data_IF_898065876265
#
_entry.id   IF_898065876265
#
_cell.length_a   1.000
_cell.length_b   1.000
_cell.length_c   1.000
_cell.angle_alpha   90.00
_cell.angle_beta   90.00
_cell.angle_gamma   90.00
#
_symmetry.space_group_name_H-M   'P 1'
#
loop_
_entity.id
_entity.type
_entity.pdbx_description
1 polymer ?
#
# COMPACT_ATOMS: atom_id res chain seq x y z
N UNK A 1 31.35 -12.73 15.49
CA UNK A 1 30.12 -13.76 14.28
C UNK A 1 30.82 -12.98 13.33
N UNK A 2 31.33 -13.72 12.16
CA UNK A 2 31.65 -13.11 10.95
C UNK A 2 30.38 -12.37 10.33
N UNK A 3 30.62 -11.40 9.40
CA UNK A 3 29.82 -10.77 8.55
C UNK A 3 29.24 -11.44 7.71
N UNK A 4 28.22 -12.04 8.22
CA UNK A 4 27.23 -13.26 7.52
C UNK A 4 26.15 -12.04 7.19
N UNK A 5 26.40 -11.68 5.93
CA UNK A 5 25.42 -11.18 5.31
C UNK A 5 24.07 -10.94 5.53
N UNK A 6 23.59 -9.83 6.82
CA UNK A 6 22.24 -8.89 6.74
C UNK A 6 21.58 -9.47 5.94
N UNK A 7 20.32 -10.24 5.79
CA UNK A 7 19.11 -10.29 5.33
C UNK A 7 17.83 -10.04 5.89
N UNK A 8 17.65 -8.73 5.38
CA UNK A 8 16.25 -8.34 5.74
C UNK A 8 15.11 -9.17 5.31
N UNK A 9 13.82 -9.31 5.78
CA UNK A 9 12.88 -10.17 5.10
C UNK A 9 11.50 -9.27 5.31
N UNK A 10 11.02 -9.26 3.86
CA UNK A 10 10.04 -8.59 3.94
C UNK A 10 8.38 -9.14 4.69
N UNK A 11 7.75 -8.43 5.40
CA UNK A 11 6.62 -8.97 6.14
C UNK A 11 5.76 -8.95 5.37
N UNK A 12 4.83 -10.04 4.86
CA UNK A 12 3.54 -9.99 4.23
C UNK A 12 2.37 -10.37 5.10
N UNK A 13 2.88 -11.23 6.15
CA UNK A 13 1.46 -11.71 6.67
C UNK A 13 1.41 -12.19 8.03
N UNK A 14 0.77 -11.64 8.90
CA UNK A 14 0.66 -11.96 10.60
C UNK A 14 -0.55 -12.50 11.12
N UNK A 15 -0.13 -13.37 11.78
CA UNK A 15 -1.11 -14.27 12.26
C UNK A 15 -0.76 -14.47 13.83
N UNK A 16 -1.93 -14.23 14.81
CA UNK A 16 -1.71 -14.34 16.55
C UNK A 16 -2.53 -15.84 16.35
N UNK A 17 -1.45 -16.92 16.80
CA UNK A 17 -2.14 -18.58 17.27
C UNK A 17 -2.88 -18.45 18.34
N UNK A 18 -2.15 -17.71 19.55
CA UNK A 18 -2.32 -17.89 20.74
C UNK A 18 -1.89 -16.71 21.29
N UNK A 19 -1.91 -16.97 22.85
CA UNK A 19 -1.24 -15.78 23.84
C UNK A 19 0.01 -15.00 22.94
N UNK A 20 0.90 -15.29 23.14
CA UNK A 20 2.16 -15.22 22.78
C UNK A 20 3.12 -15.76 21.47
N UNK A 21 2.09 -16.57 20.90
CA UNK A 21 2.92 -17.10 19.48
C UNK A 21 2.02 -16.64 18.22
N UNK A 22 2.84 -16.29 17.53
CA UNK A 22 2.71 -15.29 16.50
C UNK A 22 3.48 -16.32 14.81
N UNK A 23 2.78 -16.03 13.92
CA UNK A 23 3.26 -16.54 12.53
C UNK A 23 3.34 -14.59 11.82
N UNK A 24 4.66 -14.76 11.11
CA UNK A 24 4.89 -13.88 10.16
C UNK A 24 5.20 -14.85 9.35
N UNK A 25 4.37 -14.41 8.00
CA UNK A 25 4.54 -14.34 6.93
C UNK A 25 5.28 -13.83 6.08
N UNK A 26 7.11 -14.34 5.60
CA UNK A 26 7.44 -13.12 5.21
C UNK A 26 8.32 -13.93 3.79
N UNK A 27 8.82 -12.99 3.01
CA UNK A 27 9.43 -13.14 1.84
C UNK A 27 10.83 -12.79 1.99
N UNK A 28 12.26 -13.77 1.85
CA UNK A 28 13.39 -13.01 1.66
C UNK A 28 13.43 -12.76 -0.18
N UNK A 29 14.91 -11.64 0.27
CA UNK A 29 15.18 -10.97 -1.02
C UNK A 29 15.42 -11.94 -2.11
N UNK A 30 16.18 -12.92 -1.87
CA UNK A 30 16.22 -14.37 -2.81
C UNK A 30 14.95 -15.73 -2.44
N UNK A 31 13.86 -15.32 -2.25
CA UNK A 31 13.12 -16.28 -2.45
C UNK A 31 12.56 -17.22 -3.72
N UNK A 32 12.50 -18.70 -3.27
CA UNK A 32 11.86 -19.35 -4.20
C UNK A 32 10.51 -19.50 -4.68
N UNK A 33 9.93 -19.41 -5.29
CA UNK A 33 8.31 -18.68 -5.18
C UNK A 33 8.29 -20.36 -4.97
N UNK A 34 8.84 -21.68 -5.09
CA UNK A 34 7.81 -23.15 -5.00
C UNK A 34 7.66 -23.19 -3.48
N UNK A 35 8.23 -22.35 -2.60
CA UNK A 35 8.19 -22.02 -1.45
C UNK A 35 7.22 -21.06 -0.40
N UNK A 36 6.52 -21.16 0.66
CA UNK A 36 6.06 -20.20 1.59
C UNK A 36 6.97 -19.99 2.25
N UNK A 37 7.33 -19.22 3.12
CA UNK A 37 8.27 -18.75 4.73
C UNK A 37 7.81 -17.76 5.37
N UNK A 38 7.94 -18.49 6.71
CA UNK A 38 7.13 -18.02 8.04
C UNK A 38 8.44 -18.38 9.04
N UNK A 39 7.78 -17.16 9.91
CA UNK A 39 8.88 -16.99 11.09
C UNK A 39 7.78 -16.90 12.44
N UNK A 40 7.82 -18.22 13.20
CA UNK A 40 7.28 -18.58 13.95
C UNK A 40 8.04 -17.75 15.73
N UNK A 41 6.81 -16.92 16.15
CA UNK A 41 7.68 -16.09 16.97
C UNK A 41 6.85 -16.35 18.31
N UNK A 42 7.66 -16.68 19.43
CA UNK A 42 7.06 -16.77 20.60
C UNK A 42 8.34 -15.46 21.80
N UNK A 43 7.01 -14.59 22.34
CA UNK A 43 6.76 -13.94 22.82
C UNK A 43 6.79 -13.50 24.54
N UNK A 44 7.27 -12.77 25.50
CA UNK A 44 6.41 -12.71 26.26
C UNK A 44 5.77 -11.71 26.87
N UNK A 45 6.08 -10.52 26.26
CA UNK A 45 5.08 -9.34 25.58
C UNK A 45 3.82 -9.39 24.37
N UNK A 46 2.99 -8.68 24.39
CA UNK A 46 2.04 -8.77 23.42
C UNK A 46 2.59 -7.69 22.66
N UNK A 47 3.43 -6.76 22.51
CA UNK A 47 3.50 -5.76 21.94
C UNK A 47 4.00 -6.25 20.52
N UNK A 48 4.11 -7.12 19.87
CA UNK A 48 4.08 -7.98 18.67
C UNK A 48 2.60 -7.35 17.71
N UNK A 49 1.86 -7.31 18.39
CA UNK A 49 0.48 -6.84 17.90
C UNK A 49 0.64 -5.50 17.22
N UNK A 50 1.34 -4.83 17.46
CA UNK A 50 1.62 -3.49 16.89
C UNK A 50 2.01 -3.43 15.42
N UNK A 51 2.87 -4.76 15.38
CA UNK A 51 3.82 -5.45 13.53
C UNK A 51 2.31 -5.19 12.86
N UNK A 52 1.15 -5.84 13.29
CA UNK A 52 -0.21 -5.82 12.23
C UNK A 52 -0.38 -4.67 11.67
N UNK A 53 -0.69 -3.95 12.30
CA UNK A 53 -1.09 -2.35 12.07
C UNK A 53 -0.24 -1.46 10.84
N UNK A 54 1.47 -2.25 10.92
CA UNK A 54 2.10 -1.55 9.70
C UNK A 54 2.15 -1.96 8.72
N UNK A 55 1.20 -3.69 8.25
CA UNK A 55 1.28 -4.76 7.05
C UNK A 55 0.38 -4.02 5.96
N UNK A 56 0.93 -3.99 5.42
CA UNK A 56 0.71 -3.73 3.97
C UNK A 56 1.56 -2.08 3.62
N UNK A 57 2.37 -1.50 4.28
CA UNK A 57 4.10 -0.98 4.11
C UNK A 57 5.05 -1.82 3.89
N UNK A 58 6.10 -0.93 3.38
CA UNK A 58 7.18 -1.71 3.12
C UNK A 58 7.67 -1.89 4.63
N UNK A 59 7.47 -3.12 5.31
CA UNK A 59 7.97 -3.84 6.65
C UNK A 59 9.03 -4.74 6.29
N UNK A 60 10.44 -4.58 7.05
CA UNK A 60 11.47 -5.34 7.25
C UNK A 60 11.60 -5.75 8.29
N UNK A 61 11.56 -7.33 8.63
CA UNK A 61 11.70 -7.57 10.09
C UNK A 61 13.22 -8.31 9.74
N UNK A 62 14.27 -7.43 10.39
CA UNK A 62 15.31 -7.94 10.69
C UNK A 62 16.03 -9.05 12.31
N UNK A 63 16.31 -9.82 12.15
CA UNK A 63 16.33 -11.08 12.79
C UNK A 63 18.12 -10.65 13.57
N UNK A 64 18.45 -9.50 14.35
CA UNK A 64 19.28 -8.93 14.85
C UNK A 64 20.37 -10.18 15.80
N UNK A 65 19.78 -11.31 16.25
CA UNK A 65 20.11 -11.81 16.62
C UNK A 65 19.44 -13.48 17.63
N UNK A 66 19.60 -14.07 18.05
CA UNK A 66 19.31 -14.99 18.64
C UNK A 66 17.78 -15.27 19.69
N UNK A 67 17.47 -14.18 20.18
CA UNK A 67 16.60 -13.65 20.61
C UNK A 67 16.12 -12.25 20.41
N UNK A 68 16.69 -11.39 19.53
CA UNK A 68 16.42 -10.16 19.18
C UNK A 68 15.93 -10.03 17.59
N UNK A 69 14.58 -9.17 17.57
CA UNK A 69 14.39 -8.92 16.28
C UNK A 69 14.12 -7.32 16.26
N UNK A 70 14.06 -6.78 14.87
CA UNK A 70 13.83 -5.13 14.84
C UNK A 70 12.86 -4.99 13.66
N UNK A 71 11.76 -4.19 13.24
CA UNK A 71 11.47 -3.95 12.14
C UNK A 71 11.44 -2.49 12.02
N UNK A 72 11.27 -2.71 10.69
CA UNK A 72 12.05 -1.43 9.67
C UNK A 72 10.32 -1.14 8.67
N UNK A 73 10.29 0.49 8.78
CA UNK A 73 9.27 0.75 8.00
C UNK A 73 9.83 1.91 6.59
N UNK A 74 10.12 1.54 5.73
CA UNK A 74 10.64 2.52 4.39
C UNK A 74 9.94 1.59 3.34
N UNK A 75 10.28 2.20 2.38
CA UNK A 75 10.28 1.83 1.14
C UNK A 75 11.51 1.10 0.62
N UNK A 76 12.51 1.66 0.76
CA UNK A 76 13.71 0.75 1.12
C UNK A 76 14.57 0.29 2.30
N UNK A 77 14.79 -0.82 2.38
CA UNK A 77 15.26 -1.20 3.62
C UNK A 77 16.24 -0.23 4.44
N UNK A 78 17.46 -0.09 3.25
CA UNK A 78 18.18 1.62 3.50
C UNK A 78 17.94 2.69 4.18
N UNK A 79 16.42 3.14 3.60
CA UNK A 79 16.11 4.41 4.21
C UNK A 79 15.23 4.20 5.44
N UNK A 80 14.99 3.00 5.66
CA UNK A 80 13.89 2.67 6.59
C UNK A 80 14.01 2.88 8.46
N UNK A 81 13.19 3.25 8.86
CA UNK A 81 13.13 3.57 10.22
C UNK A 81 12.56 2.66 11.28
N UNK A 82 13.49 2.45 11.97
CA UNK A 82 13.58 1.61 13.03
C UNK A 82 12.54 1.73 14.06
N UNK A 83 11.52 0.52 14.55
CA UNK A 83 10.43 0.83 15.55
C UNK A 83 11.62 0.04 17.45
N UNK A 84 12.11 -0.07 17.40
CA UNK A 84 13.30 -0.18 17.65
C UNK A 84 13.55 -2.00 18.43
N UNK A 85 14.23 -2.67 19.19
CA UNK A 85 14.60 -3.85 19.24
C UNK A 85 13.50 -4.64 19.82
N UNK A 86 13.22 -5.93 19.74
CA UNK A 86 12.23 -6.70 19.89
C UNK A 86 13.02 -7.98 20.67
N UNK A 87 12.59 -8.16 21.85
CA UNK A 87 12.90 -9.66 22.57
C UNK A 87 11.89 -10.52 21.92
N UNK A 88 12.43 -11.69 22.04
CA UNK A 88 11.61 -12.89 21.73
C UNK A 88 12.09 -14.05 22.17
N UNK A 89 11.04 -15.05 22.78
CA UNK A 89 11.68 -16.03 23.68
C UNK A 89 12.37 -17.43 22.75
N UNK A 90 11.91 -17.32 21.71
CA UNK A 90 12.02 -18.42 20.78
C UNK A 90 11.55 -17.99 19.03
N UNK A 91 12.81 -18.08 17.92
CA UNK A 91 12.39 -18.03 16.92
C UNK A 91 12.31 -19.59 16.36
N UNK A 92 11.26 -19.81 15.12
CA UNK A 92 11.72 -20.94 14.32
C UNK A 92 11.33 -20.30 13.19
N UNK A 93 11.92 -20.66 11.65
CA UNK A 93 11.93 -19.90 10.65
C UNK A 93 11.13 -21.57 9.56
N UNK A 94 10.28 -21.44 9.10
CA UNK A 94 10.21 -22.69 8.48
C UNK A 94 9.63 -22.57 6.73
N UNK A 95 10.94 -23.03 6.28
CA UNK A 95 10.61 -23.27 4.42
C UNK A 95 9.97 -24.39 4.68
N UNK A 96 8.51 -24.25 3.76
CA UNK A 96 7.99 -25.17 3.50
C UNK A 96 7.32 -25.34 1.85
N UNK A 97 7.54 -26.56 1.29
CA UNK A 97 7.30 -26.41 -0.17
C UNK A 97 5.53 -26.32 -0.57
N UNK A 98 5.17 -25.51 -1.39
CA UNK A 98 3.89 -25.34 -1.46
C UNK A 98 3.02 -26.41 -2.05
N UNK A 99 1.95 -26.74 -1.69
CA UNK A 99 1.45 -27.79 -2.51
C UNK A 99 0.61 -28.08 -3.66
N UNK A 100 0.41 -29.14 -4.45
CA UNK A 100 -0.12 -29.13 -5.10
C UNK A 100 0.15 -28.88 -6.04
N UNK A 101 1.85 -28.47 -6.19
CA UNK A 101 2.32 -27.55 -7.44
C UNK A 101 2.28 -28.73 -8.56
N UNK A 102 2.29 -29.72 -9.21
CA UNK A 102 2.02 -30.40 -10.17
C UNK A 102 1.09 -29.96 -11.42
N UNK A 103 -0.36 -29.82 -10.58
CA UNK A 103 -1.18 -29.50 -11.15
C UNK A 103 -1.99 -27.77 -11.28
N UNK A 104 -1.29 -26.94 -10.37
CA UNK A 104 -1.73 -25.56 -9.91
C UNK A 104 -0.79 -24.48 -10.77
N UNK A 105 0.82 -24.59 -10.35
CA UNK A 105 1.32 -23.91 -10.60
C UNK A 105 2.08 -23.64 -12.34
N UNK A 106 1.57 -24.77 -13.23
CA UNK A 106 1.50 -24.47 -14.98
C UNK A 106 0.04 -23.42 -14.89
N UNK A 107 -0.55 -23.69 -14.47
CA UNK A 107 -2.34 -22.77 -14.18
C UNK A 107 -1.98 -21.78 -14.47
N UNK A 108 -1.57 -21.18 -12.59
CA UNK A 108 -0.85 -20.08 -12.02
C UNK A 108 0.01 -18.93 -13.08
N UNK A 109 1.34 -19.98 -13.41
CA UNK A 109 2.29 -19.16 -14.28
C UNK A 109 1.10 -18.89 -15.78
N UNK A 110 1.00 -19.70 -16.24
CA UNK A 110 -0.01 -19.37 -17.68
C UNK A 110 -0.99 -18.29 -17.58
N UNK A 111 -2.16 -18.28 -15.93
CA UNK A 111 -3.00 -16.94 -15.80
C UNK A 111 -1.81 -15.60 -15.48
N UNK A 112 -0.93 -15.56 -14.86
CA UNK A 112 0.13 -14.54 -14.63
C UNK A 112 0.97 -13.82 -15.70
N UNK A 113 1.06 -14.57 -16.93
CA UNK A 113 1.54 -14.26 -18.29
C UNK A 113 0.19 -13.31 -18.64
N UNK A 114 -1.09 -14.29 -18.44
CA UNK A 114 -2.34 -13.59 -19.68
C UNK A 114 -2.60 -12.07 -18.44
N UNK A 115 -2.68 -12.16 -17.10
CA UNK A 115 -2.91 -10.85 -16.41
C UNK A 115 -1.51 -9.96 -16.61
N UNK A 116 -0.31 -10.27 -16.96
CA UNK A 116 0.33 -9.22 -17.05
C UNK A 116 0.08 -8.57 -18.42
N UNK A 117 0.14 -9.19 -19.45
CA UNK A 117 -0.43 -8.75 -20.99
C UNK A 117 -1.52 -7.89 -21.18
N UNK A 118 -2.57 -8.11 -20.30
CA UNK A 118 -3.84 -7.59 -19.95
C UNK A 118 -3.51 -6.15 -19.22
N UNK A 119 -2.99 -6.28 -18.15
CA UNK A 119 -1.89 -4.89 -17.12
C UNK A 119 -1.59 -4.11 -18.26
N UNK A 120 -0.98 -4.89 -18.83
CA UNK A 120 0.10 -3.78 -19.52
C UNK A 120 -0.50 -3.14 -20.67
N UNK A 121 -1.50 -4.00 -21.20
CA UNK A 121 -2.51 -3.23 -22.71
C UNK A 121 -3.66 -2.18 -21.72
N UNK A 122 -3.76 -2.23 -20.71
CA UNK A 122 -4.96 -1.27 -20.17
C UNK A 122 -4.50 -0.25 -19.04
N UNK A 123 -3.48 -0.55 -18.65
CA UNK A 123 -2.21 0.57 -17.81
C UNK A 123 -2.13 2.16 -18.87
N UNK A 124 -2.10 1.75 -20.35
CA UNK A 124 -2.02 3.02 -20.98
C UNK A 124 -2.87 4.13 -21.03
N UNK A 125 -3.84 3.10 -21.63
CA UNK A 125 -5.28 3.86 -21.38
C UNK A 125 -5.96 4.13 -19.91
N UNK A 126 -5.63 3.88 -18.74
CA UNK A 126 -5.81 4.07 -17.03
C UNK A 126 -4.68 5.64 -17.16
N UNK A 127 -3.48 5.43 -17.54
CA UNK A 127 -2.87 6.28 -17.54
C UNK A 127 -3.09 7.68 -18.52
N UNK A 128 -3.84 7.55 -19.10
CA UNK A 128 -4.75 9.16 -19.93
C UNK A 128 -5.27 9.72 -19.17
N UNK A 129 -6.19 8.23 -18.88
CA UNK A 129 -7.86 9.00 -18.13
C UNK A 129 -7.38 9.80 -17.26
N UNK A 130 -6.49 8.70 -15.88
CA UNK A 130 -6.33 9.58 -15.08
C UNK A 130 -5.51 10.73 -14.50
N UNK A 131 -4.87 10.82 -16.00
CA UNK A 131 -3.99 12.54 -16.20
C UNK A 131 -5.01 13.54 -16.42
N UNK A 132 -6.43 13.56 -17.10
CA UNK A 132 -7.48 14.35 -17.37
C UNK A 132 -8.03 14.23 -16.46
N UNK A 133 -8.29 13.62 -15.01
CA UNK A 133 -8.72 13.54 -13.85
C UNK A 133 -8.14 14.57 -12.85
N UNK A 134 -6.92 14.15 -12.91
CA UNK A 134 -6.01 15.03 -11.93
C UNK A 134 -5.25 16.60 -12.59
N UNK A 135 -5.58 16.51 -14.17
CA UNK A 135 -5.62 18.00 -14.43
C UNK A 135 -6.99 18.69 -14.39
N UNK A 136 -8.28 18.45 -14.61
CA UNK A 136 -9.79 19.02 -13.66
C UNK A 136 -8.97 18.99 -12.25
N UNK A 137 -8.93 18.25 -11.41
CA UNK A 137 -9.04 18.71 -9.79
C UNK A 137 -7.69 20.06 -9.47
N UNK A 138 -6.44 19.79 -10.32
CA UNK A 138 -5.53 20.97 -10.41
C UNK A 138 -6.68 21.94 -10.76
N UNK A 139 -7.02 22.06 -11.85
CA UNK A 139 -7.78 23.87 -11.94
C UNK A 139 -8.72 23.51 -10.69
N UNK A 140 -9.72 23.00 -10.42
CA UNK A 140 -10.66 22.75 -9.57
C UNK A 140 -10.08 23.59 -8.47
N UNK A 141 -8.95 23.39 -8.04
CA UNK A 141 -8.13 23.11 -6.65
C UNK A 141 -7.69 24.78 -6.85
N UNK A 142 -7.21 25.33 -8.45
CA UNK A 142 -6.55 26.32 -8.48
C UNK A 142 -8.18 27.77 -8.64
N UNK A 143 -8.91 27.39 -9.34
CA UNK A 143 -10.24 28.39 -9.18
C UNK A 143 -10.79 28.23 -7.81
N UNK A 144 -10.86 27.30 -6.74
CA UNK A 144 -11.40 27.80 -5.38
C UNK A 144 -10.63 28.46 -4.67
N UNK A 145 -8.99 28.33 -5.04
CA UNK A 145 -8.08 28.82 -4.20
C UNK A 145 -8.01 30.54 -4.61
N UNK A 146 -8.22 30.75 -5.21
CA UNK A 146 -8.40 31.93 -6.00
C UNK A 146 -9.66 32.68 -5.60
N UNK A 147 -10.06 32.33 -4.86
CA UNK A 147 -12.22 33.03 -4.43
C UNK A 147 -11.24 33.18 -2.85
N UNK A 148 -10.77 32.21 -2.42
CA UNK A 148 -10.42 33.07 -0.56
C UNK A 148 -9.65 34.09 -0.80
N UNK A 149 -9.87 34.60 0.09
CA UNK A 149 -9.08 36.06 1.01
C UNK A 149 -7.87 35.16 0.98
N UNK A 150 -6.77 36.57 1.33
CA UNK A 150 -5.89 36.23 1.74
C UNK A 150 -5.17 35.28 3.04
N UNK A 151 -6.02 36.57 4.06
CA UNK A 151 -6.29 35.33 5.65
C UNK A 151 -6.43 34.04 5.36
N UNK A 152 -7.44 33.44 4.63
CA UNK A 152 -7.33 32.15 3.95
C UNK A 152 -6.70 30.99 3.83
N UNK A 153 -6.29 31.41 2.54
CA UNK A 153 -4.84 31.49 2.05
C UNK A 153 -3.74 31.14 2.81
N UNK A 154 -3.40 32.03 3.56
CA UNK A 154 -2.39 32.39 4.43
C UNK A 154 -2.49 30.62 5.41
N UNK A 155 -3.83 30.92 5.86
CA UNK A 155 -4.05 29.55 6.95
C UNK A 155 -4.28 28.00 6.00
N UNK A 156 -4.68 27.93 4.86
CA UNK A 156 -4.40 26.80 4.26
C UNK A 156 -3.27 26.28 4.09
N UNK A 157 -2.42 27.39 3.57
CA UNK A 157 -0.84 27.16 3.28
C UNK A 157 0.39 26.74 4.22
N UNK A 158 -0.63 26.88 5.86
CA UNK A 158 0.37 26.08 6.92
C UNK A 158 0.58 24.57 6.68
N UNK A 159 1.98 24.55 7.23
CA UNK A 159 2.78 23.05 6.97
C UNK A 159 2.23 22.17 5.64
N UNK A 160 2.59 23.07 4.33
CA UNK A 160 2.91 22.63 2.91
C UNK A 160 1.67 21.35 2.64
N UNK A 161 0.81 21.39 3.40
CA UNK A 161 -0.49 19.99 3.19
C UNK A 161 -1.01 20.35 2.14
N UNK A 162 -1.49 21.35 1.33
CA UNK A 162 -2.20 21.73 0.61
C UNK A 162 -1.00 21.54 -1.11
N UNK A 163 0.08 21.58 -0.84
CA UNK A 163 1.20 21.56 -1.86
C UNK A 163 1.36 20.18 -2.19
N UNK A 164 1.20 19.17 -1.06
CA UNK A 164 1.54 17.80 -0.89
C UNK A 164 0.10 17.16 -1.83
N UNK A 165 -1.09 17.66 -1.53
CA UNK A 165 -2.26 16.81 -1.77
C UNK A 165 -2.71 17.35 -3.71
N UNK A 166 -1.80 18.67 -3.60
CA UNK A 166 -2.24 19.52 -5.27
C UNK A 166 -1.14 18.28 -6.29
N UNK A 167 -0.23 18.18 -5.61
CA UNK A 167 1.13 17.18 -6.14
C UNK A 167 1.28 15.68 -6.49
N UNK A 168 0.24 15.30 -5.43
CA UNK A 168 0.23 13.76 -5.20
C UNK A 168 0.17 12.54 -6.57
N UNK A 169 -0.69 12.74 -7.01
CA UNK A 169 -1.07 12.32 -7.71
C UNK A 169 0.11 12.71 -9.71
N UNK A 170 0.51 13.50 -9.62
CA UNK A 170 1.19 13.86 -11.00
C UNK A 170 2.31 12.79 -10.80
N UNK A 171 3.23 12.71 -9.57
CA UNK A 171 4.63 12.09 -9.99
C UNK A 171 3.88 10.61 -9.48
N UNK A 172 3.10 10.23 -8.55
CA UNK A 172 2.86 9.11 -8.12
C UNK A 172 3.09 8.03 -9.66
N UNK A 173 3.16 7.10 -9.93
CA UNK A 173 3.44 6.25 -10.62
C UNK A 173 1.89 5.63 -11.05
N UNK A 174 1.60 5.45 -12.28
CA UNK A 174 -0.22 5.13 -12.61
C UNK A 174 -0.52 3.72 -12.23
N UNK A 175 0.66 2.64 -12.01
CA UNK A 175 0.95 1.36 -11.95
C UNK A 175 0.38 1.13 -10.68
N UNK A 176 0.63 1.94 -9.42
CA UNK A 176 0.06 1.83 -7.98
C UNK A 176 -1.27 2.62 -8.16
N UNK A 177 -1.81 2.84 -8.13
CA UNK A 177 -3.19 3.68 -8.40
C UNK A 177 -4.12 2.42 -9.17
N UNK A 178 -3.68 1.74 -10.33
CA UNK A 178 -4.32 0.90 -11.24
C UNK A 178 -4.71 -0.07 -10.44
N UNK A 179 -3.52 -0.58 -9.78
CA UNK A 179 -3.52 -2.13 -8.70
C UNK A 179 -4.40 -1.63 -7.98
N UNK A 180 -4.62 -0.60 -7.54
CA UNK A 180 -5.28 0.12 -6.25
C UNK A 180 -6.89 -0.12 -6.88
N UNK A 181 -6.96 -0.05 -7.85
CA UNK A 181 -8.47 -0.23 -8.95
C UNK A 181 -8.84 -1.59 -8.96
N UNK A 182 -7.89 -2.42 -9.69
CA UNK A 182 -8.17 -3.66 -9.67
C UNK A 182 -7.98 -4.75 -8.69
N UNK A 183 -7.82 -4.12 -7.25
CA UNK A 183 -7.97 -4.49 -6.23
C UNK A 183 -7.96 -3.66 -5.04
N UNK A 184 -9.19 -2.78 -4.67
CA UNK A 184 -9.16 -1.60 -3.34
C UNK A 184 -8.40 -2.01 -2.32
N UNK A 185 -7.69 -3.49 -2.17
CA UNK A 185 -7.34 -3.97 -0.76
C UNK A 185 -5.67 -4.29 -1.23
N UNK A 186 -5.40 -4.05 -2.46
CA UNK A 186 -3.95 -4.41 -3.41
C UNK A 186 -2.69 -4.13 -1.80
N UNK A 187 -2.01 -5.04 -1.62
CA UNK A 187 -0.30 -4.60 -0.62
C UNK A 187 -0.16 -5.23 -1.93
N UNK A 188 1.88 -4.53 -1.94
CA UNK A 188 2.83 -4.05 -3.02
C UNK A 188 3.21 -6.11 -2.75
N UNK A 189 3.37 -6.66 -1.31
CA UNK A 189 3.53 -7.87 -1.71
C UNK A 189 2.34 -8.51 -0.56
N UNK A 190 1.73 -9.28 -1.60
CA UNK A 190 0.56 -10.30 -1.02
C UNK A 190 1.02 -11.35 -0.13
N UNK A 191 0.14 -11.93 0.89
CA UNK A 191 0.47 -12.98 1.73
C UNK A 191 0.88 -14.39 0.76
N UNK A 192 2.07 -14.40 1.51
CA UNK A 192 2.40 -16.08 0.82
C UNK A 192 1.61 -16.90 0.90
N UNK A 193 0.73 -17.75 0.33
CA UNK A 193 0.23 -18.69 0.44
C UNK A 193 0.88 -20.22 0.39
N UNK A 194 0.28 -21.04 1.28
CA UNK A 194 1.07 -22.58 1.08
C UNK A 194 0.05 -23.80 0.01
N UNK A 195 -0.70 -23.28 -0.88
CA UNK A 195 -1.11 -23.90 -1.76
C UNK A 195 -1.31 -22.82 -3.36
N UNK A 196 -0.33 -24.00 -4.17
CA UNK A 196 -0.63 -23.30 -5.58
C UNK A 196 -2.03 -22.61 -5.88
N UNK A 197 -3.27 -23.84 -5.68
CA UNK A 197 -5.05 -23.35 -5.31
C UNK A 197 -4.91 -22.36 -5.57
N UNK A 198 -4.72 -21.86 -4.05
CA UNK A 198 -5.24 -20.61 -3.33
C UNK A 198 -4.34 -19.33 -4.03
N UNK A 199 -3.04 -19.37 -4.76
CA UNK A 199 -2.61 -18.06 -5.25
C UNK A 199 -3.51 -17.91 -6.89
N UNK A 200 -3.42 -19.31 -7.40
CA UNK A 200 -4.69 -19.17 -8.55
C UNK A 200 -5.58 -18.77 -8.59
N UNK A 201 -6.72 -18.90 -7.96
CA UNK A 201 -7.36 -18.25 -7.36
C UNK A 201 -7.76 -16.97 -6.91
N UNK A 202 -7.30 -16.77 -6.40
CA UNK A 202 -6.69 -15.64 -5.55
C UNK A 202 -6.33 -14.13 -7.25
N UNK A 203 -5.59 -14.85 -7.88
CA UNK A 203 -4.91 -14.28 -9.49
C UNK A 203 -6.22 -14.16 -10.01
N UNK A 204 -6.78 -14.99 -10.41
CA UNK A 204 -7.91 -15.14 -11.16
C UNK A 204 -9.34 -14.52 -10.94
N UNK A 205 -8.99 -14.47 -9.74
CA UNK A 205 -10.12 -13.03 -9.13
C UNK A 205 -10.19 -11.78 -9.57
N UNK A 206 -8.44 -11.53 -9.37
CA UNK A 206 -7.94 -10.25 -9.84
C UNK A 206 -8.13 -10.01 -11.47
N UNK A 207 -7.63 -10.79 -11.80
CA UNK A 207 -7.88 -10.64 -13.24
C UNK A 207 -9.52 -11.04 -13.81
N UNK A 208 -10.29 -11.85 -13.32
CA UNK A 208 -11.46 -11.62 -14.08
C UNK A 208 -12.27 -9.95 -13.45
N UNK A 209 -11.75 -9.55 -12.55
CA UNK A 209 -12.10 -8.16 -12.01
C UNK A 209 -11.24 -7.15 -13.78
N UNK A 210 -10.14 -7.56 -13.61
CA UNK A 210 -9.04 -6.34 -14.43
C UNK A 210 -9.72 -6.72 -15.86
N UNK A 211 -9.90 -7.80 -16.53
CA UNK A 211 -11.09 -7.80 -17.77
C UNK A 211 -12.53 -6.79 -17.92
N UNK A 212 -13.11 -6.47 -16.80
CA UNK A 212 -14.13 -5.87 -16.58
C UNK A 212 -13.87 -4.07 -16.27
N UNK A 213 -12.78 -4.09 -15.79
CA UNK A 213 -12.71 -2.63 -15.70
C UNK A 213 -12.24 -1.50 -16.92
N UNK A 214 -13.24 -0.62 -17.19
CA UNK A 214 -13.09 0.42 -18.35
C UNK A 214 -12.34 1.52 -17.97
N UNK A 215 -11.05 1.23 -18.25
CA UNK A 215 -9.50 1.95 -18.20
C UNK A 215 -9.88 3.23 -18.71
N UNK A 216 -10.80 3.45 -20.12
CA UNK A 216 -10.89 4.79 -20.73
C UNK A 216 -12.39 5.41 -20.28
N UNK A 217 -12.86 4.57 -19.86
CA UNK A 217 -14.23 5.79 -19.34
C UNK A 217 -13.94 6.10 -17.71
N UNK A 218 -14.03 7.54 -18.43
CA UNK A 218 -13.34 8.94 -17.57
C UNK A 218 -14.56 8.91 -16.34
N UNK A 219 -15.79 8.28 -16.09
CA UNK A 219 -16.30 8.57 -14.75
C UNK A 219 -16.14 7.37 -13.76
N UNK A 220 -15.63 6.21 -14.30
CA UNK A 220 -15.15 5.53 -13.19
C UNK A 220 -14.02 5.39 -12.54
N UNK A 221 -12.81 6.10 -13.79
CA UNK A 221 -11.54 6.57 -13.21
C UNK A 221 -11.85 7.85 -11.84
N UNK A 222 -12.25 8.77 -12.59
CA UNK A 222 -12.64 9.76 -11.83
C UNK A 222 -13.17 9.47 -10.20
N UNK A 223 -14.40 8.47 -10.35
CA UNK A 223 -14.73 7.78 -8.98
C UNK A 223 -13.56 7.59 -8.58
N UNK A 224 -12.88 6.59 -8.44
CA UNK A 224 -11.77 6.24 -7.89
C UNK A 224 -10.65 6.65 -7.85
N UNK A 225 -10.07 8.07 -8.67
CA UNK A 225 -9.42 9.02 -7.70
C UNK A 225 -10.00 9.70 -6.93
N UNK A 226 -11.11 9.75 -7.07
CA UNK A 226 -12.08 10.56 -6.23
C UNK A 226 -11.37 10.30 -4.49
N UNK A 227 -11.54 8.78 -4.57
CA UNK A 227 -11.47 7.56 -3.16
C UNK A 227 -10.05 7.86 -2.83
N UNK A 228 -9.18 7.44 -3.79
CA UNK A 228 -7.74 7.97 -3.20
C UNK A 228 -7.33 9.53 -2.58
N UNK A 229 -8.13 10.50 -3.46
CA UNK A 229 -7.87 11.59 -2.53
C UNK A 229 -8.38 12.04 -1.16
N UNK A 230 -9.50 11.51 -0.81
CA UNK A 230 -10.01 11.31 0.24
C UNK A 230 -9.13 10.06 1.09
N UNK A 231 -8.76 8.97 0.73
CA UNK A 231 -8.07 8.57 1.69
C UNK A 231 -6.89 9.44 1.93
N UNK A 232 -6.26 9.92 0.99
CA UNK A 232 -4.73 10.85 1.10
C UNK A 232 -4.70 11.82 1.99
N UNK A 233 -6.23 12.48 1.74
CA UNK A 233 -6.49 13.98 2.46
C UNK A 233 -6.63 13.24 4.26
N UNK A 234 -7.58 12.36 4.03
CA UNK A 234 -7.72 11.81 6.03
C UNK A 234 -6.53 10.96 6.40
N UNK A 235 -5.62 10.45 5.89
CA UNK A 235 -4.09 10.07 6.14
C UNK A 235 -3.31 11.00 6.52
N UNK A 236 -3.28 12.35 5.70
CA UNK A 236 -2.65 13.30 6.26
C UNK A 236 -3.33 14.68 7.23
N UNK A 237 -4.43 14.54 7.23
CA UNK A 237 -4.75 15.66 7.98
C UNK A 237 -4.60 15.53 10.18
N UNK A 238 -4.37 14.45 10.29
CA UNK A 238 -4.00 14.15 11.47
C UNK A 238 -2.57 14.59 11.80
N UNK A 239 -1.54 14.25 10.76
CA UNK A 239 -0.15 15.08 10.87
C UNK A 239 -0.27 16.51 10.75
N UNK A 240 -1.38 17.38 9.89
CA UNK A 240 -1.11 18.09 10.27
C UNK A 240 -1.26 19.61 11.41
N UNK A 241 -2.69 18.46 11.77
CA UNK A 241 -2.95 18.78 13.45
C UNK A 241 -1.78 18.63 14.12
N UNK A 242 -0.76 17.75 14.54
CA UNK A 242 0.33 17.13 15.59
C UNK A 242 1.18 17.69 15.28
N UNK A 243 1.43 18.35 13.95
CA UNK A 243 3.02 19.38 13.76
C UNK A 243 2.32 20.89 13.84
N UNK A 244 1.19 21.28 13.64
CA UNK A 244 0.75 22.75 13.70
C UNK A 244 -0.42 22.78 15.28
N UNK A 245 -0.88 22.69 16.19
CA UNK A 245 -1.90 22.45 17.20
C UNK A 245 -2.57 23.56 17.26
N UNK A 246 -2.29 24.73 16.60
CA UNK A 246 -3.05 26.05 16.51
C UNK A 246 -4.09 25.94 15.09
N UNK A 247 -3.70 24.92 14.49
CA UNK A 247 -4.58 24.93 13.09
C UNK A 247 -6.10 24.18 13.15
N UNK A 248 -6.92 24.77 12.61
CA UNK A 248 -8.67 24.09 12.79
C UNK A 248 -8.43 23.62 11.56
N UNK A 249 -8.87 22.22 11.77
CA UNK A 249 -8.88 21.22 10.81
C UNK A 249 -9.74 21.39 10.26
N UNK A 250 -11.24 22.08 10.78
CA UNK A 250 -12.55 22.35 9.78
C UNK A 250 -12.24 23.15 8.50
N UNK A 251 -11.02 24.12 8.76
CA UNK A 251 -10.69 25.06 7.23
C UNK A 251 -10.36 24.18 6.05
N UNK A 252 -9.85 22.76 6.12
CA UNK A 252 -8.94 22.08 5.46
C UNK A 252 -9.78 20.67 4.65
N UNK A 253 -11.18 20.24 5.84
CA UNK A 253 -12.12 19.51 5.69
C UNK A 253 -13.21 20.69 4.43
N UNK A 254 -13.04 21.53 5.11
CA UNK A 254 -14.41 22.29 4.11
C UNK A 254 -13.83 22.70 2.74
N UNK A 255 -12.53 23.12 2.63
CA UNK A 255 -12.20 23.36 1.06
C UNK A 255 -11.69 22.09 0.57
N UNK A 256 -11.41 21.10 1.09
CA UNK A 256 -11.46 19.68 0.15
C UNK A 256 -12.62 19.56 0.22
N UNK A 257 -14.05 19.16 0.77
CA UNK A 257 -15.84 19.02 0.25
C UNK A 257 -15.99 20.06 -0.53
N UNK A 258 -15.34 20.93 -0.86
CA UNK A 258 -15.77 21.81 -1.82
C UNK A 258 -15.03 21.14 -3.23
N UNK A 259 -13.59 20.82 -3.44
CA UNK A 259 -12.63 20.63 -4.54
C UNK A 259 -13.42 19.65 -4.80
N UNK A 260 -13.49 18.73 -3.72
CA UNK A 260 -14.04 17.24 -4.29
C UNK A 260 -15.69 16.98 -4.71
N UNK A 261 -16.49 18.21 -4.27
CA UNK A 261 -17.49 18.45 -4.89
C UNK A 261 -17.53 18.77 -6.27
N UNK A 262 -16.99 19.77 -6.35
CA UNK A 262 -16.40 20.80 -8.04
C UNK A 262 -16.13 19.20 -8.67
N UNK A 263 -14.91 18.95 -8.32
CA UNK A 263 -14.05 17.73 -9.18
C UNK A 263 -15.24 16.37 -9.50
N UNK A 264 -16.45 16.16 -8.71
CA UNK A 264 -17.54 15.60 -8.81
C UNK A 264 -18.65 15.81 -10.24
N UNK A 265 -18.49 17.17 -9.95
CA UNK A 265 -19.19 17.94 -11.66
C UNK A 265 -19.03 18.30 -12.64
N UNK A 266 -18.03 17.84 -12.34
CA UNK A 266 -16.87 18.01 -14.22
C UNK A 266 -17.18 17.01 -14.80
N UNK A 267 -17.60 16.99 -15.93
CA UNK A 267 -18.15 16.47 -16.73
C UNK A 267 -17.05 16.48 -17.77
N UNK A 268 -16.78 15.54 -18.80
CA UNK A 268 -15.40 15.18 -19.70
C UNK A 268 -15.55 16.12 -21.00
#
# INVERSE_FOLDING_TARGET
MENSEYNPYVLVSFEKQNDNNYILGILPINYDENYYYEIHIKTEYPYVNNIKESIGSYIYVDLISKNLMEIYTGEYYEESCSDGDFEYISYDYKKTEKENKISWKPKFLYLKSEFKKLFDSKLKPYELTRRMVIDNYRSVYLEEIEKCSKEEIDKLNKGSFWHSIYQLFEYNPSWDSFNKLIDPNYQYYPPTQKDWEVEYLELEKIYNHLKVIETENYAVIKVHMVELYKRAFNRMLPNLKYNNKEIDENIFIDFFNVIMGKLNQKEN
#
